data_IF_014566396673
#
_entry.id   IF_014566396673
#
_cell.length_a   1.000
_cell.length_b   1.000
_cell.length_c   1.000
_cell.angle_alpha   90.00
_cell.angle_beta   90.00
_cell.angle_gamma   90.00
#
_symmetry.space_group_name_H-M   'P 1'
#
loop_
_entity.id
_entity.type
_entity.pdbx_description
1 polymer ?
#
# COMPACT_ATOMS: atom_id res chain seq x y z
N UNK A 1 -21.71 -5.47 -17.12
CA UNK A 1 -20.93 -6.64 -16.43
C UNK A 1 -22.25 -7.96 -16.86
N UNK A 2 -23.49 -7.50 -16.93
CA UNK A 2 -24.20 -9.12 -17.27
C UNK A 2 -23.61 -9.61 -18.29
N UNK A 3 -23.72 -9.50 -19.22
CA UNK A 3 -22.51 -9.97 -20.39
C UNK A 3 -21.43 -10.69 -20.04
N UNK A 4 -20.17 -10.06 -19.32
CA UNK A 4 -19.20 -10.60 -18.65
C UNK A 4 -19.80 -11.71 -17.72
N UNK A 5 -20.53 -11.60 -16.43
CA UNK A 5 -21.01 -12.57 -15.66
C UNK A 5 -21.29 -13.77 -16.29
N UNK A 6 -22.17 -13.83 -17.77
CA UNK A 6 -22.75 -14.75 -18.38
C UNK A 6 -21.75 -15.27 -19.18
N UNK A 7 -20.22 -14.99 -19.45
CA UNK A 7 -19.19 -15.67 -19.88
C UNK A 7 -18.46 -16.24 -18.77
N UNK A 8 -18.06 -15.90 -17.52
CA UNK A 8 -17.16 -16.22 -17.15
C UNK A 8 -17.36 -16.73 -15.57
N UNK A 9 -19.21 -16.33 -14.96
CA UNK A 9 -19.87 -16.64 -14.38
C UNK A 9 -19.60 -15.46 -12.97
N UNK A 10 -20.75 -15.37 -12.69
CA UNK A 10 -21.34 -14.21 -11.65
C UNK A 10 -20.51 -14.05 -10.55
N UNK A 11 -19.63 -14.74 -10.09
CA UNK A 11 -18.46 -14.98 -8.73
C UNK A 11 -17.22 -14.32 -9.55
N UNK A 12 -16.91 -14.51 -10.69
CA UNK A 12 -15.79 -14.08 -11.22
C UNK A 12 -15.82 -12.83 -12.23
N UNK A 13 -16.54 -11.78 -11.87
CA UNK A 13 -16.56 -10.33 -12.08
C UNK A 13 -16.89 -9.32 -10.45
N UNK A 14 -15.62 -9.39 -10.46
CA UNK A 14 -15.64 -8.59 -9.35
C UNK A 14 -15.88 -6.49 -9.85
N UNK A 15 -15.68 -5.96 -8.42
CA UNK A 15 -16.08 -4.65 -8.27
C UNK A 15 -14.85 -4.01 -7.36
N UNK A 16 -14.61 -3.37 -7.45
CA UNK A 16 -13.67 -2.50 -6.37
C UNK A 16 -14.76 -1.54 -5.73
N UNK A 17 -15.06 -1.87 -4.34
CA UNK A 17 -15.96 -0.90 -3.33
C UNK A 17 -15.22 -0.22 -2.65
N UNK A 18 -14.78 0.84 -2.70
CA UNK A 18 -14.15 1.75 -1.36
C UNK A 18 -14.45 1.36 -0.27
N UNK A 19 -13.53 1.42 0.33
CA UNK A 19 -13.66 1.41 1.61
C UNK A 19 -13.16 2.41 3.15
N UNK A 20 -11.87 3.43 2.58
CA UNK A 20 -10.96 3.85 3.09
C UNK A 20 -10.08 2.84 3.88
N UNK A 21 -9.01 3.56 3.96
CA UNK A 21 -7.59 2.93 5.00
C UNK A 21 -6.39 3.53 4.56
N UNK A 22 -5.61 3.48 5.57
CA UNK A 22 -4.63 3.55 5.44
C UNK A 22 -2.76 3.57 4.31
N UNK A 23 -3.24 1.69 4.13
CA UNK A 23 -2.22 1.25 3.44
C UNK A 23 -3.06 1.58 1.64
N UNK A 24 -2.93 1.34 0.68
CA UNK A 24 -3.36 1.68 -0.44
C UNK A 24 -4.56 -0.65 -0.67
N UNK A 25 -3.65 -1.13 -0.34
CA UNK A 25 -4.67 -2.44 -0.28
C UNK A 25 -5.93 -2.29 0.79
N UNK A 26 -5.79 -1.47 1.37
CA UNK A 26 -7.15 -1.63 2.82
C UNK A 26 -8.00 -0.48 1.73
N UNK A 27 -7.79 -0.21 1.07
CA UNK A 27 -8.58 1.25 0.55
C UNK A 27 -9.85 0.56 -0.31
N UNK A 28 -9.52 -0.42 -0.86
CA UNK A 28 -10.55 -0.88 -1.86
C UNK A 28 -10.65 -2.79 -1.43
N UNK A 29 -11.87 -2.52 -1.26
CA UNK A 29 -12.49 -4.71 -1.44
C UNK A 29 -13.27 -5.03 -2.49
N UNK A 30 -12.68 -6.48 -3.05
CA UNK A 30 -13.12 -7.03 -4.39
C UNK A 30 -14.66 -7.31 -3.98
N UNK A 31 -15.57 -7.35 -4.50
CA UNK A 31 -17.17 -7.49 -4.26
C UNK A 31 -17.51 -8.19 -5.32
N UNK A 32 -18.45 -9.13 -5.64
CA UNK A 32 -19.15 -9.37 -6.73
C UNK A 32 -20.23 -8.34 -7.25
N UNK A 33 -19.78 -8.02 -8.48
CA UNK A 33 -20.48 -7.42 -9.33
C UNK A 33 -22.09 -7.52 -9.52
N UNK A 34 -22.74 -8.94 -9.32
CA UNK A 34 -24.25 -9.16 -8.78
C UNK A 34 -24.56 -8.54 -7.75
N UNK A 35 -23.78 -8.31 -6.52
CA UNK A 35 -23.91 -7.36 -5.11
C UNK A 35 -24.38 -6.02 -5.27
N UNK A 36 -23.53 -5.73 -6.15
CA UNK A 36 -23.88 -4.04 -6.54
C UNK A 36 -24.82 -3.44 -7.37
N UNK A 37 -25.53 -4.61 -7.77
CA UNK A 37 -26.63 -4.21 -8.85
C UNK A 37 -28.11 -4.00 -8.55
N UNK A 38 -28.34 -4.58 -6.65
CA UNK A 38 -29.48 -5.18 -6.09
C UNK A 38 -29.66 -3.61 -5.35
N UNK A 39 -28.96 -2.68 -4.91
CA UNK A 39 -29.16 -1.42 -4.35
C UNK A 39 -28.85 0.38 -5.58
N UNK A 40 -29.80 0.14 -6.03
CA UNK A 40 -29.83 1.35 -6.78
C UNK A 40 -29.20 2.87 -6.56
N UNK A 41 -28.18 2.55 -5.80
CA UNK A 41 -27.01 3.26 -5.89
C UNK A 41 -25.68 2.73 -6.88
N UNK A 42 -26.06 3.70 -8.19
CA UNK A 42 -24.66 3.67 -9.14
C UNK A 42 -23.69 3.60 -8.46
N UNK A 43 -22.05 4.10 -9.10
CA UNK A 43 -21.27 4.37 -8.12
C UNK A 43 -21.36 5.45 -7.43
N UNK A 44 -21.56 5.71 -6.54
CA UNK A 44 -22.82 6.65 -5.37
C UNK A 44 -21.19 7.10 -5.63
N UNK A 45 -21.47 8.47 -5.77
CA UNK A 45 -20.57 9.88 -5.46
C UNK A 45 -20.44 9.86 -3.99
N UNK A 46 -20.64 9.13 -3.00
CA UNK A 46 -20.09 9.03 -2.00
C UNK A 46 -18.64 8.91 -2.11
N UNK A 47 -17.96 9.19 -2.97
CA UNK A 47 -16.79 8.84 -3.25
C UNK A 47 -16.36 10.35 -3.29
N UNK A 48 -16.96 11.29 -3.30
CA UNK A 48 -16.55 12.36 -3.57
C UNK A 48 -16.86 13.17 -1.82
N UNK A 49 -17.55 12.52 -1.01
CA UNK A 49 -17.99 12.98 0.52
C UNK A 49 -16.82 12.45 1.52
N UNK A 50 -15.97 11.24 0.86
CA UNK A 50 -14.43 11.22 1.23
C UNK A 50 -13.36 11.27 0.89
N UNK A 51 -13.21 12.47 -0.09
CA UNK A 51 -12.03 13.18 -0.42
C UNK A 51 -10.98 13.72 0.70
N UNK A 52 -11.86 13.64 1.86
CA UNK A 52 -10.86 14.25 3.20
C UNK A 52 -9.66 14.00 3.05
N UNK A 53 -8.57 14.05 3.34
CA UNK A 53 -7.19 13.14 3.32
C UNK A 53 -6.87 12.45 4.91
N UNK A 54 -7.35 11.03 4.84
CA UNK A 54 -7.40 10.47 5.82
C UNK A 54 -5.83 10.62 6.92
N UNK A 55 -5.76 10.78 7.85
CA UNK A 55 -4.82 11.85 9.01
C UNK A 55 -3.68 10.29 8.79
N UNK A 56 -3.04 10.43 8.09
CA UNK A 56 -1.75 9.47 7.75
C UNK A 56 -1.94 8.77 6.58
N UNK A 57 -2.70 9.05 5.37
CA UNK A 57 -3.26 8.74 4.06
C UNK A 57 -1.92 9.07 3.53
N UNK A 58 -1.60 8.28 2.16
CA UNK A 58 -0.10 8.67 1.57
C UNK A 58 -0.66 10.12 0.53
N UNK A 59 0.34 10.90 0.37
CA UNK A 59 0.42 12.07 -0.57
C UNK A 59 0.24 11.45 -1.84
N UNK A 60 -0.45 12.39 -2.69
CA UNK A 60 -0.71 11.95 -4.13
C UNK A 60 1.22 12.08 -4.74
N UNK A 61 1.31 11.25 -5.60
CA UNK A 61 0.47 10.51 -6.44
C UNK A 61 0.05 9.27 -5.81
N UNK A 62 -0.97 8.57 -6.42
CA UNK A 62 -1.37 7.03 -5.78
C UNK A 62 -0.38 6.31 -6.52
N UNK A 63 -0.27 4.99 -6.12
CA UNK A 63 0.62 3.83 -6.76
C UNK A 63 -0.32 2.98 -7.75
N UNK A 64 0.48 2.94 -9.28
CA UNK A 64 -0.31 2.11 -10.22
C UNK A 64 -0.74 1.04 -10.14
N UNK A 65 0.21 0.60 -9.03
CA UNK A 65 0.14 -0.98 -9.08
C UNK A 65 0.40 -1.66 -7.67
N UNK A 66 -0.83 -2.23 -7.08
CA UNK A 66 -0.55 -2.87 -5.73
C UNK A 66 -0.42 -4.16 -6.04
N UNK A 67 0.72 -4.71 -5.17
CA UNK A 67 1.15 -6.04 -5.27
C UNK A 67 0.34 -6.70 -4.16
N UNK A 68 -0.35 -7.94 -4.83
CA UNK A 68 -1.40 -8.84 -3.83
C UNK A 68 -1.00 -9.22 -2.70
N UNK A 69 0.59 -9.54 -2.06
CA UNK A 69 1.15 -10.13 -1.44
C UNK A 69 2.26 -9.20 -1.34
N UNK A 70 2.51 -8.62 0.25
CA UNK A 70 4.13 -7.75 -0.28
C UNK A 70 5.09 -8.94 -0.36
N UNK A 71 6.10 -8.01 -1.20
CA UNK A 71 7.24 -8.47 -1.64
C UNK A 71 8.35 -8.25 -0.78
N UNK A 72 8.66 -9.44 -0.09
CA UNK A 72 10.21 -9.34 1.13
C UNK A 72 11.17 -8.65 -0.07
N UNK A 73 12.52 -7.97 0.63
CA UNK A 73 13.12 -7.01 0.07
C UNK A 73 14.25 -6.75 0.99
N UNK A 74 15.44 -6.51 0.68
CA UNK A 74 16.78 -6.47 1.45
C UNK A 74 16.86 -4.75 1.27
N UNK A 75 17.05 -3.67 2.20
CA UNK A 75 17.11 -2.32 1.91
C UNK A 75 19.01 -2.27 2.92
N UNK A 76 19.95 -2.00 1.99
CA UNK A 76 20.96 -2.23 2.18
C UNK A 76 21.65 -0.28 2.55
N UNK A 77 22.02 -0.17 3.32
CA UNK A 77 22.76 1.25 3.70
C UNK A 77 24.58 1.20 2.92
N UNK A 78 25.12 2.67 2.75
CA UNK A 78 26.51 2.59 2.10
C UNK A 78 27.83 1.27 2.32
N UNK A 79 27.24 0.68 3.88
CA UNK A 79 28.28 -0.32 4.26
C UNK A 79 27.39 -1.57 3.95
N UNK A 80 26.79 -1.91 3.14
CA UNK A 80 26.07 -3.11 2.53
C UNK A 80 24.96 -3.33 3.89
N UNK A 81 25.29 -3.01 5.12
CA UNK A 81 24.37 -3.36 6.06
C UNK A 81 22.78 -3.35 6.18
N UNK A 82 22.35 -3.86 6.50
CA UNK A 82 20.18 -3.98 6.44
C UNK A 82 20.04 -2.74 7.11
N UNK A 83 19.78 -1.69 6.62
CA UNK A 83 18.60 -0.68 6.49
C UNK A 83 17.71 -1.06 8.16
N UNK A 84 17.57 -0.48 9.52
CA UNK A 84 16.94 -0.98 10.30
C UNK A 84 15.73 0.83 10.81
N UNK A 85 14.75 0.54 11.33
CA UNK A 85 13.78 1.62 11.68
C UNK A 85 13.47 1.38 13.05
N UNK A 86 13.93 2.37 14.18
CA UNK A 86 13.26 2.16 15.92
C UNK A 86 11.94 2.62 15.44
N UNK A 87 11.66 1.66 16.84
CA UNK A 87 10.20 2.05 18.02
C UNK A 87 9.69 3.20 17.60
N UNK A 88 10.98 4.33 17.66
CA UNK A 88 10.99 5.85 17.27
C UNK A 88 10.53 6.42 16.18
N UNK A 89 10.51 5.52 14.99
CA UNK A 89 10.71 6.09 13.79
C UNK A 89 12.15 6.55 12.95
N UNK A 90 13.30 6.23 13.67
CA UNK A 90 14.25 6.83 13.47
C UNK A 90 15.05 5.57 12.52
N UNK A 91 15.54 5.85 10.99
CA UNK A 91 16.43 5.15 10.32
C UNK A 91 17.54 5.11 11.43
N UNK A 92 18.70 3.64 11.06
CA UNK A 92 19.89 3.29 11.65
C UNK A 92 20.79 4.21 10.82
N UNK A 93 20.54 3.77 9.64
CA UNK A 93 21.29 4.44 8.59
C UNK A 93 20.65 4.91 7.21
N UNK A 94 20.85 5.91 6.50
CA UNK A 94 20.69 5.84 4.99
C UNK A 94 20.21 4.74 4.23
N UNK A 95 19.30 4.87 3.15
CA UNK A 95 19.15 3.42 2.44
C UNK A 95 19.75 3.87 1.29
N UNK A 96 20.39 3.21 0.38
CA UNK A 96 21.16 3.79 -0.89
C UNK A 96 21.04 2.32 -1.93
N UNK A 97 20.63 0.82 -1.30
CA UNK A 97 19.80 0.18 -2.32
C UNK A 97 18.51 -0.73 -1.65
N UNK A 98 18.05 -1.28 -3.02
CA UNK A 98 17.20 -2.08 -2.74
C UNK A 98 17.15 -3.50 -3.57
N UNK A 99 16.58 -4.18 -3.63
CA UNK A 99 16.89 -5.03 -4.53
C UNK A 99 18.05 -5.46 -5.59
N UNK A 100 19.08 -4.91 -5.25
CA UNK A 100 20.29 -4.55 -5.85
C UNK A 100 20.30 -3.33 -6.58
N UNK A 101 19.30 -2.62 -6.60
CA UNK A 101 19.16 -1.37 -7.44
C UNK A 101 19.97 0.14 -6.24
N UNK A 102 20.55 0.92 -7.38
CA UNK A 102 20.87 1.79 -6.02
C UNK A 102 19.67 2.69 -5.74
N UNK A 103 19.61 2.95 -5.14
CA UNK A 103 18.22 4.17 -4.98
C UNK A 103 18.84 5.60 -4.75
N UNK A 104 18.09 6.15 -6.12
CA UNK A 104 18.73 8.26 -5.73
C UNK A 104 18.06 8.74 -5.20
N UNK A 105 16.63 8.44 -4.29
CA UNK A 105 15.90 9.45 -3.63
C UNK A 105 15.05 8.54 -2.76
N UNK A 106 15.09 9.00 -1.18
CA UNK A 106 13.61 8.50 -0.79
C UNK A 106 13.10 9.24 0.42
N UNK A 107 11.56 9.00 0.66
CA UNK A 107 11.08 9.90 1.54
C UNK A 107 10.54 8.89 2.63
N UNK A 108 10.20 9.32 3.62
CA UNK A 108 9.35 8.88 4.76
C UNK A 108 10.91 8.90 6.03
N UNK A 109 10.74 8.16 7.54
CA UNK A 109 9.84 7.08 7.88
C UNK A 109 8.30 8.19 7.84
N UNK A 110 7.32 7.30 7.55
CA UNK A 110 6.26 7.81 7.68
C UNK A 110 5.25 6.84 9.13
N UNK A 111 5.15 6.75 10.46
CA UNK A 111 4.93 5.74 10.93
C UNK A 111 3.27 5.69 11.06
N UNK A 112 3.04 4.22 11.24
CA UNK A 112 1.49 3.79 10.80
C UNK A 112 1.42 2.72 12.32
N UNK A 113 0.50 3.32 12.98
CA UNK A 113 0.21 2.55 14.09
C UNK A 113 -1.26 1.96 13.44
N UNK A 114 -1.94 0.58 13.10
CA UNK A 114 -2.90 0.16 13.16
C UNK A 114 -3.45 -0.90 14.40
N UNK A 115 -4.53 -0.68 14.69
CA UNK A 115 -5.38 -1.79 15.40
C UNK A 115 -4.58 -1.16 17.15
N UNK A 116 -4.29 -0.25 17.42
CA UNK A 116 -2.96 0.00 18.17
C UNK A 116 -4.09 -0.35 20.06
N UNK A 117 -5.28 0.00 19.72
CA UNK A 117 -6.33 -0.74 20.75
C UNK A 117 -6.71 -2.47 21.33
N UNK A 118 -6.57 -3.15 19.50
CA UNK A 118 -6.29 -4.78 20.08
C UNK A 118 -4.86 -5.37 20.08
N UNK A 119 -4.54 -5.56 21.06
CA UNK A 119 -2.82 -6.66 21.77
C UNK A 119 -3.03 -7.44 20.24
N UNK A 120 -3.93 -8.07 20.08
CA UNK A 120 -3.35 -9.32 19.02
C UNK A 120 -3.23 -8.76 17.73
N UNK A 121 -4.07 -7.40 17.08
CA UNK A 121 -3.96 -7.14 15.81
C UNK A 121 -3.43 -6.42 15.67
N UNK A 122 -2.87 -5.37 16.58
CA UNK A 122 -1.67 -4.57 16.67
C UNK A 122 -0.54 -4.52 15.98
N UNK A 123 -0.65 -3.91 14.78
CA UNK A 123 0.29 -3.73 13.87
C UNK A 123 1.50 -2.12 13.91
N UNK A 124 2.38 -2.36 13.97
CA UNK A 124 3.27 -1.14 13.97
C UNK A 124 4.23 -1.07 12.79
N UNK A 125 3.60 -0.25 11.52
CA UNK A 125 5.14 -0.39 10.90
C UNK A 125 5.10 1.65 10.09
N UNK A 126 6.63 1.47 9.21
CA UNK A 126 6.98 2.83 8.75
C UNK A 126 6.75 2.51 7.21
N UNK A 127 6.57 3.20 6.45
CA UNK A 127 6.04 3.39 4.72
C UNK A 127 7.05 4.51 4.58
N UNK A 128 7.58 4.18 3.12
CA UNK A 128 8.76 4.83 2.78
C UNK A 128 8.68 5.04 1.19
N UNK A 129 9.11 5.93 0.23
CA UNK A 129 9.03 5.97 -1.16
C UNK A 129 10.30 5.95 -1.20
N UNK A 130 10.62 4.77 -2.50
CA UNK A 130 12.07 4.65 -2.42
C UNK A 130 12.00 4.60 -4.21
N UNK A 131 13.16 6.00 -5.09
CA UNK A 131 13.35 5.98 -6.39
C UNK A 131 14.79 5.05 -6.47
N UNK A 132 14.80 4.14 -7.68
CA UNK A 132 16.08 3.51 -8.22
C UNK A 132 16.38 3.78 -9.06
N UNK A 133 17.38 3.93 -9.53
CA UNK A 133 18.24 4.30 -10.60
C UNK A 133 17.65 3.92 -12.29
N UNK A 134 16.84 2.82 -11.97
CA UNK A 134 16.27 2.33 -13.49
C UNK A 134 15.25 3.63 -13.51
N UNK A 135 14.82 3.87 -12.40
CA UNK A 135 13.40 4.84 -12.29
C UNK A 135 12.52 4.66 -11.71
N UNK A 136 12.38 3.17 -10.94
CA UNK A 136 11.32 2.70 -10.54
C UNK A 136 11.14 3.50 -9.22
N UNK A 137 10.11 3.77 -9.38
CA UNK A 137 9.59 3.97 -7.87
C UNK A 137 8.29 3.15 -7.12
N UNK A 138 9.19 2.91 -5.69
CA UNK A 138 8.59 2.29 -4.75
C UNK A 138 7.72 2.56 -3.42
N UNK A 139 6.64 1.77 -3.18
CA UNK A 139 5.88 2.27 -1.92
C UNK A 139 6.43 0.70 -0.99
N UNK A 140 7.08 1.38 0.22
CA UNK A 140 8.07 0.66 0.66
C UNK A 140 7.50 0.28 2.05
N UNK A 141 7.26 -0.66 3.49
CA UNK A 141 7.39 -0.98 4.25
C UNK A 141 8.01 -1.43 5.17
N UNK A 142 8.33 -1.04 6.50
CA UNK A 142 9.29 -2.06 7.52
C UNK A 142 8.17 -2.37 8.59
N UNK A 143 7.77 -3.22 8.66
CA UNK A 143 7.57 -3.87 10.27
C UNK A 143 8.88 -5.14 10.72
N UNK A 144 8.66 -4.50 12.03
CA UNK A 144 9.38 -5.56 12.94
C UNK A 144 10.67 -5.52 11.92
N UNK A 145 11.85 -4.78 11.50
CA UNK A 145 12.92 -4.39 10.75
C UNK A 145 12.68 -5.36 9.71
N UNK A 146 11.68 -6.11 8.82
CA UNK A 146 11.89 -6.47 7.67
C UNK A 146 10.93 -5.72 7.19
N UNK A 147 11.79 -5.13 5.78
CA UNK A 147 11.17 -4.55 4.92
C UNK A 147 10.65 -5.01 3.62
N UNK A 148 9.41 -4.47 3.04
CA UNK A 148 8.19 -5.21 2.20
C UNK A 148 8.28 -4.26 1.07
N UNK A 149 8.31 -4.50 -0.14
CA UNK A 149 7.36 -3.65 -1.04
C UNK A 149 5.99 -3.88 -1.16
N UNK A 150 4.90 -3.05 -0.98
CA UNK A 150 3.86 -2.96 -1.44
C UNK A 150 2.58 -2.28 -2.37
N UNK A 151 3.56 -1.29 -3.00
CA UNK A 151 3.14 -1.36 -4.59
C UNK A 151 4.05 -0.16 -5.01
N UNK A 152 3.80 0.12 -6.29
CA UNK A 152 4.99 0.46 -7.56
C UNK A 152 4.22 1.67 -8.09
N UNK A 153 4.90 2.92 -8.49
CA UNK A 153 4.46 4.25 -9.12
C UNK A 153 4.59 3.86 -10.34
N UNK A 154 4.00 4.77 -10.94
CA UNK A 154 4.44 4.50 -12.75
C UNK A 154 4.94 5.83 -13.16
#
# INVERSE_FOLDING_TARGET
>A
VARLAGLVGDEQVVMAEWRGGRLPADQYRWVPASLGVGSGAGPSSSASASAAPWVGGLPAPTPALLYPDPVPVAVLDRDGRAVGVSARGVLSSEPVQVQAEPITAWAGPWPLDERWWDPRGARRLARFQLLTASGRAYLATVERQHWWLIAEYD
#
